data_IF_974954956281
#
_entry.id   IF_974954956281
#
_cell.length_a   1.000
_cell.length_b   1.000
_cell.length_c   1.000
_cell.angle_alpha   90.00
_cell.angle_beta   90.00
_cell.angle_gamma   90.00
#
_symmetry.space_group_name_H-M   'P 1'
#
loop_
_entity.id
_entity.type
_entity.pdbx_description
1 polymer ?
#
# COMPACT_ATOMS: atom_id res chain seq x y z
N UNK A 1 23.16 -16.30 -11.34
CA UNK A 1 21.68 -17.27 -11.79
C UNK A 1 21.70 -17.13 -13.12
N UNK A 2 22.11 -16.63 -13.94
CA UNK A 2 21.82 -16.50 -15.40
C UNK A 2 22.70 -17.91 -15.78
N UNK A 3 24.15 -17.88 -15.53
CA UNK A 3 24.64 -19.24 -16.17
C UNK A 3 24.04 -20.55 -15.83
N UNK A 4 23.19 -20.70 -15.15
CA UNK A 4 22.11 -22.32 -14.45
C UNK A 4 20.86 -21.89 -15.07
N UNK A 5 20.92 -20.99 -16.33
CA UNK A 5 19.61 -21.14 -16.95
C UNK A 5 18.45 -20.69 -16.63
N UNK A 6 18.25 -19.89 -15.05
CA UNK A 6 17.33 -19.24 -14.51
C UNK A 6 16.64 -17.63 -14.64
N UNK A 7 15.60 -18.16 -15.50
CA UNK A 7 15.43 -16.75 -15.39
C UNK A 7 14.45 -15.86 -14.11
N UNK A 8 15.19 -14.45 -13.85
CA UNK A 8 15.08 -13.84 -12.91
C UNK A 8 14.50 -12.44 -13.04
N UNK A 9 13.18 -12.13 -12.57
CA UNK A 9 12.41 -11.00 -13.05
C UNK A 9 12.52 -10.25 -11.38
N UNK A 10 12.83 -8.67 -11.65
CA UNK A 10 12.59 -8.16 -10.52
C UNK A 10 11.51 -6.60 -10.69
N UNK A 11 10.55 -6.49 -9.61
CA UNK A 11 10.41 -5.10 -9.18
C UNK A 11 10.55 -4.39 -8.49
N UNK A 12 11.02 -3.08 -8.50
CA UNK A 12 11.67 -2.57 -7.45
C UNK A 12 11.67 -1.07 -8.09
N UNK A 13 11.69 -0.44 -6.14
CA UNK A 13 11.43 1.42 -6.32
C UNK A 13 13.15 1.35 -6.41
N UNK A 14 13.33 1.92 -7.34
CA UNK A 14 14.54 3.01 -7.74
C UNK A 14 14.26 4.22 -7.91
N UNK A 15 15.35 4.95 -6.99
CA UNK A 15 15.35 5.94 -6.28
C UNK A 15 16.75 6.69 -6.69
N UNK A 16 17.35 8.25 -6.79
CA UNK A 16 18.68 8.46 -7.02
C UNK A 16 19.96 8.10 -5.73
N UNK A 17 18.95 7.37 -4.32
CA UNK A 17 19.75 7.17 -3.48
C UNK A 17 20.20 5.90 -3.52
N UNK A 18 19.63 4.81 -4.17
CA UNK A 18 19.73 3.25 -4.44
C UNK A 18 20.30 2.76 -5.68
N UNK A 19 20.01 3.63 -6.89
CA UNK A 19 20.24 3.24 -8.18
C UNK A 19 21.87 2.50 -8.52
N UNK A 20 22.58 3.37 -7.78
CA UNK A 20 23.79 2.89 -8.06
C UNK A 20 24.37 1.61 -7.07
N UNK A 21 23.57 1.14 -5.88
CA UNK A 21 24.00 0.51 -4.99
C UNK A 21 24.10 -1.59 -5.49
N UNK A 22 23.15 -1.16 -6.57
CA UNK A 22 23.06 -2.75 -7.15
C UNK A 22 23.62 -3.03 -8.22
N UNK A 23 24.38 -4.37 -8.19
CA UNK A 23 25.07 -4.08 -9.08
C UNK A 23 24.03 -4.94 -10.23
N UNK A 24 23.50 -4.87 -11.04
CA UNK A 24 21.66 -5.16 -11.36
C UNK A 24 22.42 -5.90 -13.00
N UNK A 25 23.61 -6.32 -13.86
CA UNK A 25 23.93 -6.48 -14.72
C UNK A 25 23.69 -7.77 -14.82
N UNK A 26 24.34 -8.81 -13.80
CA UNK A 26 24.34 -10.16 -13.52
C UNK A 26 22.74 -10.86 -12.38
N UNK A 27 22.29 -10.11 -11.81
CA UNK A 27 21.37 -11.06 -11.87
C UNK A 27 19.68 -11.18 -12.05
N UNK A 28 19.81 -10.33 -13.57
CA UNK A 28 18.28 -10.74 -14.16
C UNK A 28 17.93 -9.35 -14.45
N UNK A 29 16.10 -9.27 -15.28
CA UNK A 29 15.38 -8.12 -15.88
C UNK A 29 15.00 -7.23 -14.50
N UNK A 30 15.10 -6.21 -14.92
CA UNK A 30 14.62 -5.19 -13.70
C UNK A 30 13.43 -4.70 -14.06
N UNK A 31 12.53 -4.27 -13.47
CA UNK A 31 11.53 -2.99 -14.08
C UNK A 31 11.32 -2.08 -12.62
N UNK A 32 11.00 -0.98 -12.98
CA UNK A 32 11.09 0.25 -11.67
C UNK A 32 9.39 0.03 -11.07
N UNK A 33 8.92 0.59 -10.06
CA UNK A 33 7.59 0.93 -9.55
C UNK A 33 8.09 2.16 -8.52
N UNK A 34 7.11 3.13 -8.98
CA UNK A 34 7.43 4.05 -7.35
C UNK A 34 6.20 3.92 -6.58
N UNK A 35 6.70 3.85 -5.09
CA UNK A 35 5.87 3.61 -3.89
C UNK A 35 5.63 2.11 -4.05
N UNK A 36 6.48 1.05 -4.53
CA UNK A 36 6.07 -0.27 -3.95
C UNK A 36 6.97 -0.50 -2.91
N UNK A 37 6.01 -1.16 -2.13
CA UNK A 37 6.57 -2.10 -0.82
C UNK A 37 7.00 -3.44 -1.09
N UNK A 38 8.07 -3.70 -1.98
CA UNK A 38 8.33 -4.90 -2.03
C UNK A 38 8.93 -5.85 -1.01
N UNK A 39 8.23 -7.43 -0.43
CA UNK A 39 8.58 -8.60 0.29
C UNK A 39 8.08 -9.53 0.04
N UNK A 40 8.00 -9.95 -1.01
CA UNK A 40 7.58 -11.68 -2.13
C UNK A 40 8.51 -11.81 -3.30
N UNK A 41 8.59 -13.22 -3.24
CA UNK A 41 8.98 -13.70 -4.02
C UNK A 41 7.97 -14.96 -4.69
N UNK A 42 7.69 -15.58 -6.76
CA UNK A 42 7.68 -16.13 -6.28
C UNK A 42 8.38 -17.62 -7.48
N UNK A 43 8.70 -18.35 -6.90
CA UNK A 43 9.82 -19.80 -7.95
C UNK A 43 8.64 -20.82 -8.91
N UNK A 44 8.98 -20.28 -9.74
CA UNK A 44 8.21 -21.09 -10.74
C UNK A 44 6.74 -21.36 -11.15
N UNK A 45 6.26 -20.75 -10.42
CA UNK A 45 4.70 -20.67 -9.95
C UNK A 45 4.41 -21.89 -9.35
N UNK A 46 5.48 -22.61 -8.42
CA UNK A 46 5.17 -23.49 -7.55
C UNK A 46 5.33 -23.08 -6.11
N UNK A 47 5.98 -22.28 -5.94
CA UNK A 47 6.03 -21.55 -4.41
C UNK A 47 6.14 -20.12 -4.06
N UNK A 48 5.72 -19.50 -3.24
CA UNK A 48 5.13 -18.67 -2.88
C UNK A 48 6.19 -18.55 -1.34
N UNK A 49 7.29 -16.94 -1.59
CA UNK A 49 7.73 -17.06 -0.54
C UNK A 49 7.89 -15.30 0.03
N UNK A 50 7.42 -15.02 1.28
CA UNK A 50 7.37 -13.63 1.70
C UNK A 50 8.15 -13.35 2.92
N UNK A 51 8.70 -12.45 2.88
CA UNK A 51 9.90 -11.53 4.15
C UNK A 51 9.27 -11.08 4.50
N UNK A 52 8.94 -11.00 6.33
CA UNK A 52 8.65 -10.50 7.10
C UNK A 52 9.25 -9.70 7.44
N UNK A 53 9.25 -8.05 7.57
CA UNK A 53 10.22 -7.11 7.36
C UNK A 53 9.45 -6.41 8.73
N UNK A 54 10.62 -6.42 9.99
CA UNK A 54 10.09 -6.04 11.50
C UNK A 54 10.45 -4.61 10.90
N UNK A 55 12.09 -4.28 10.46
CA UNK A 55 11.99 -2.47 10.14
C UNK A 55 12.84 -2.70 8.94
N UNK A 56 13.41 -1.46 8.26
CA UNK A 56 13.30 -1.16 7.38
C UNK A 56 15.21 -0.95 7.35
N UNK A 57 15.98 -1.37 8.39
CA UNK A 57 17.32 -1.65 9.10
C UNK A 57 17.74 -2.94 8.95
N UNK A 58 17.02 -3.64 9.12
CA UNK A 58 17.31 -5.14 9.64
C UNK A 58 17.10 -5.94 8.56
N UNK A 59 18.29 -7.20 8.19
CA UNK A 59 17.39 -8.02 7.20
C UNK A 59 16.05 -8.82 8.37
N UNK A 60 15.33 -9.06 7.15
CA UNK A 60 14.29 -10.15 7.61
C UNK A 60 14.43 -10.83 8.21
N UNK A 61 14.27 -11.62 9.12
CA UNK A 61 14.30 -12.71 10.30
C UNK A 61 13.51 -13.69 10.18
N UNK A 62 12.25 -13.61 9.39
CA UNK A 62 11.61 -14.91 9.31
C UNK A 62 10.58 -14.72 8.50
N UNK A 63 10.32 -15.54 7.55
CA UNK A 63 9.39 -15.46 6.12
C UNK A 63 8.89 -16.57 6.51
N UNK A 64 7.20 -16.48 5.35
CA UNK A 64 6.28 -17.12 4.76
C UNK A 64 6.30 -18.04 4.15
N UNK A 65 6.31 -19.35 4.07
CA UNK A 65 6.84 -20.35 3.04
C UNK A 65 5.29 -20.91 2.23
N UNK A 66 4.82 -21.07 1.02
CA UNK A 66 3.31 -21.74 0.80
C UNK A 66 3.76 -22.34 -0.65
N UNK A 67 2.99 -23.42 -0.92
CA UNK A 67 2.99 -24.19 -1.77
C UNK A 67 1.67 -24.19 -2.25
N UNK A 68 0.68 -23.83 -1.79
CA UNK A 68 -0.88 -24.08 -1.39
C UNK A 68 -1.26 -22.89 -3.16
N UNK A 69 -1.19 -23.90 -4.08
CA UNK A 69 -1.54 -23.95 -5.29
C UNK A 69 -2.67 -22.51 -5.86
N UNK A 70 -3.44 -22.06 -5.15
CA UNK A 70 -4.56 -21.01 -4.94
C UNK A 70 -3.64 -20.25 -4.67
N UNK A 71 -3.27 -19.58 -3.41
CA UNK A 71 -2.43 -18.91 -2.99
C UNK A 71 -1.22 -18.76 -3.84
N UNK A 72 -0.42 -19.44 -4.63
CA UNK A 72 0.45 -19.01 -5.38
C UNK A 72 0.44 -18.57 -7.03
N UNK A 73 -0.87 -19.17 -7.43
CA UNK A 73 -1.52 -18.73 -8.76
C UNK A 73 -2.20 -17.35 -8.69
N UNK A 74 -2.49 -16.97 -7.60
CA UNK A 74 -3.26 -15.52 -7.29
C UNK A 74 -2.05 -14.64 -6.76
N UNK A 75 -1.11 -14.84 -6.41
CA UNK A 75 0.45 -13.64 -5.85
C UNK A 75 0.59 -14.22 -7.38
N UNK A 76 0.84 -14.96 -8.20
CA UNK A 76 1.64 -14.69 -9.41
C UNK A 76 1.09 -14.14 -10.34
N UNK A 77 -0.32 -13.65 -10.52
CA UNK A 77 -0.99 -12.78 -11.34
C UNK A 77 -0.70 -11.22 -10.95
N UNK A 78 -0.74 -11.07 -9.54
CA UNK A 78 -0.20 -9.81 -8.91
C UNK A 78 1.22 -9.88 -9.41
N UNK A 79 1.80 -10.39 -9.58
CA UNK A 79 3.16 -10.37 -9.92
C UNK A 79 3.51 -9.86 -11.65
N UNK A 80 2.61 -10.52 -12.14
CA UNK A 80 2.67 -10.57 -13.61
C UNK A 80 2.07 -9.01 -14.25
N UNK A 81 0.92 -8.88 -13.33
CA UNK A 81 0.64 -7.14 -13.37
C UNK A 81 1.21 -6.05 -13.02
N UNK A 82 1.99 -6.25 -11.69
CA UNK A 82 3.37 -5.38 -11.14
C UNK A 82 4.18 -5.01 -12.49
N UNK A 83 4.76 -6.27 -12.93
CA UNK A 83 6.08 -6.59 -13.69
C UNK A 83 5.30 -5.46 -15.36
N UNK A 84 3.97 -6.15 -15.71
CA UNK A 84 3.69 -5.21 -16.41
C UNK A 84 3.74 -3.61 -16.87
N UNK A 85 2.92 -3.27 -15.46
CA UNK A 85 2.87 -1.58 -15.77
C UNK A 85 4.81 -1.35 -14.99
N UNK A 86 5.63 -1.77 -14.52
CA UNK A 86 7.30 -1.50 -13.92
C UNK A 86 7.83 -0.96 -15.42
N UNK A 87 8.68 0.36 -15.47
CA UNK A 87 8.99 0.76 -16.44
C UNK A 87 10.77 -0.16 -16.45
N UNK A 88 11.33 0.16 -17.89
CA UNK A 88 12.37 -0.49 -17.56
C UNK A 88 13.58 0.27 -17.38
N UNK A 89 14.42 -0.82 -16.33
CA UNK A 89 15.68 0.76 -15.96
C UNK A 89 16.56 1.93 -16.25
N UNK A 90 16.87 1.19 -17.89
CA UNK A 90 17.34 2.52 -18.57
C UNK A 90 16.45 3.95 -18.53
N UNK A 91 14.83 3.18 -18.96
CA UNK A 91 13.82 4.21 -18.71
C UNK A 91 13.68 5.06 -17.59
N UNK A 92 13.82 4.09 -16.32
CA UNK A 92 14.40 5.08 -15.22
C UNK A 92 15.32 5.79 -15.05
N UNK A 93 16.83 5.61 -15.28
CA UNK A 93 17.78 6.34 -15.31
C UNK A 93 17.74 7.59 -15.25
N UNK A 94 17.17 7.57 -17.24
CA UNK A 94 16.84 8.41 -17.51
C UNK A 94 15.46 9.79 -17.19
N UNK A 95 14.69 8.92 -16.24
CA UNK A 95 13.54 9.66 -15.28
C UNK A 95 14.59 10.76 -14.31
N UNK A 96 15.49 9.60 -13.41
CA UNK A 96 16.01 10.30 -12.54
C UNK A 96 17.22 11.41 -12.62
N UNK A 97 17.18 11.57 -13.97
CA UNK A 97 17.82 12.78 -14.36
C UNK A 97 17.05 14.08 -14.90
N UNK A 98 15.53 14.11 -14.69
CA UNK A 98 14.87 14.53 -15.29
C UNK A 98 13.42 14.80 -13.82
N UNK A 99 13.91 15.60 -13.18
CA UNK A 99 13.24 15.48 -12.05
C UNK A 99 11.30 15.59 -12.81
N UNK A 100 10.43 15.37 -11.97
CA UNK A 100 9.06 15.49 -12.02
C UNK A 100 8.61 16.75 -10.99
N UNK A 101 8.12 18.02 -11.01
CA UNK A 101 7.55 18.29 -9.72
C UNK A 101 6.69 17.90 -9.64
N UNK A 102 6.63 16.93 -8.36
CA UNK A 102 4.85 16.91 -7.93
C UNK A 102 4.38 17.68 -7.09
N UNK A 103 3.10 18.00 -7.01
CA UNK A 103 2.49 19.44 -5.97
C UNK A 103 2.58 18.35 -4.87
N UNK A 104 3.29 18.82 -3.87
CA UNK A 104 3.64 18.60 -2.44
C UNK A 104 2.61 19.50 -1.18
N UNK A 105 1.88 18.86 -1.07
CA UNK A 105 0.98 19.74 0.37
C UNK A 105 1.51 19.54 1.64
N UNK A 106 1.81 20.34 2.27
CA UNK A 106 2.89 20.23 3.63
C UNK A 106 1.89 21.22 4.49
N UNK A 107 0.78 21.63 4.55
CA UNK A 107 -0.18 22.49 5.55
C UNK A 107 -1.02 21.29 6.11
N UNK A 108 -0.96 20.87 7.21
CA UNK A 108 -1.89 19.82 7.93
C UNK A 108 -3.08 19.53 7.45
N UNK A 109 -4.11 21.20 7.80
CA UNK A 109 -5.24 21.72 7.57
C UNK A 109 -5.47 21.06 6.37
N UNK A 110 -4.45 22.06 5.02
CA UNK A 110 -5.09 21.32 3.87
C UNK A 110 -5.25 20.26 3.50
N UNK A 111 -3.86 19.60 4.37
CA UNK A 111 -4.09 17.81 3.83
C UNK A 111 -5.36 17.15 4.35
N UNK A 112 -5.64 17.35 5.29
CA UNK A 112 -6.79 17.06 6.07
C UNK A 112 -8.22 17.06 5.17
N UNK A 113 -8.03 18.52 4.36
CA UNK A 113 -9.37 19.09 3.82
C UNK A 113 -9.38 18.68 2.55
N UNK A 114 -8.31 18.18 1.44
CA UNK A 114 -8.24 17.37 0.43
C UNK A 114 -8.63 15.71 0.89
N UNK A 115 -8.15 15.14 1.92
CA UNK A 115 -8.58 13.63 1.90
C UNK A 115 -10.18 13.82 2.31
N UNK A 116 -11.00 14.62 2.83
CA UNK A 116 -12.21 15.20 3.29
C UNK A 116 -13.10 15.02 1.96
N UNK A 117 -12.39 16.14 0.96
CA UNK A 117 -12.60 16.52 -0.22
C UNK A 117 -13.14 15.41 -1.68
N UNK A 118 -11.50 14.49 -1.32
CA UNK A 118 -11.54 13.26 -1.89
C UNK A 118 -12.37 12.19 -2.00
N UNK A 119 -12.77 11.68 -0.54
CA UNK A 119 -13.60 10.80 -0.02
C UNK A 119 -15.02 11.25 -0.83
N UNK A 120 -15.68 12.23 -0.08
CA UNK A 120 -16.64 13.03 -0.26
C UNK A 120 -17.66 12.80 -2.12
N UNK A 121 -16.25 12.74 -3.13
CA UNK A 121 -16.41 12.46 -4.41
C UNK A 121 -16.95 11.15 -4.73
N UNK A 122 -16.25 10.01 -4.07
CA UNK A 122 -16.26 8.71 -3.92
C UNK A 122 -17.81 8.32 -4.34
N UNK A 123 -17.82 7.46 -5.32
CA UNK A 123 -19.05 6.75 -5.83
C UNK A 123 -18.89 4.78 -5.47
N UNK A 124 -17.98 4.36 -5.75
CA UNK A 124 -17.74 2.84 -5.83
C UNK A 124 -16.75 2.31 -4.85
N UNK A 125 -15.77 3.07 -4.33
CA UNK A 125 -14.85 2.36 -3.24
C UNK A 125 -13.67 3.67 -2.51
N UNK A 126 -13.63 3.59 -1.80
CA UNK A 126 -12.88 4.03 -0.90
C UNK A 126 -11.59 2.97 -0.28
N UNK A 127 -10.34 2.92 -0.33
CA UNK A 127 -9.44 2.22 -0.17
C UNK A 127 -8.37 2.90 1.04
N UNK A 128 -8.54 2.34 2.44
CA UNK A 128 -7.12 3.38 3.21
C UNK A 128 -6.06 1.83 3.42
N UNK A 129 -4.86 2.74 3.09
CA UNK A 129 -3.89 1.59 3.70
C UNK A 129 -2.94 2.61 4.12
N UNK A 130 -2.96 2.30 5.79
CA UNK A 130 -2.78 3.71 6.69
C UNK A 130 -1.57 2.66 7.79
N UNK A 131 -0.64 3.82 8.62
CA UNK A 131 0.17 3.99 9.73
C UNK A 131 -1.44 4.49 10.79
N UNK A 132 -1.59 4.03 11.48
CA UNK A 132 -2.85 4.65 12.63
C UNK A 132 -1.93 6.02 13.33
N UNK A 133 -0.29 5.97 13.89
CA UNK A 133 0.02 6.81 14.18
C UNK A 133 -0.66 7.90 13.01
N UNK A 134 0.40 7.67 11.77
CA UNK A 134 0.21 9.46 10.95
C UNK A 134 -1.05 9.42 10.44
N UNK A 135 -2.64 8.46 10.66
CA UNK A 135 -3.87 8.71 10.12
C UNK A 135 -4.52 9.62 11.01
N UNK A 136 -3.97 9.34 12.42
CA UNK A 136 -3.94 10.40 13.92
C UNK A 136 -3.57 11.32 14.00
N UNK A 137 -2.42 11.46 13.75
CA UNK A 137 -1.84 12.62 13.03
C UNK A 137 -2.58 14.35 12.15
N UNK A 138 -2.99 13.43 10.98
CA UNK A 138 -3.57 14.03 9.77
C UNK A 138 -4.78 14.33 10.25
N UNK A 139 -6.19 13.45 11.15
CA UNK A 139 -7.13 13.55 11.54
C UNK A 139 -7.29 14.06 12.55
N UNK A 140 -6.06 14.93 13.67
CA UNK A 140 -6.09 15.21 15.13
C UNK A 140 -7.02 16.51 15.02
N UNK A 141 -7.61 16.75 14.19
CA UNK A 141 -8.63 18.07 14.20
C UNK A 141 -10.62 17.46 13.77
N UNK A 142 -10.23 16.28 12.45
CA UNK A 142 -10.89 16.69 11.53
C UNK A 142 -11.82 14.52 11.96
N UNK A 143 -10.94 13.88 12.82
CA UNK A 143 -11.09 12.44 12.91
C UNK A 143 -12.91 12.46 12.69
N UNK A 144 -13.81 13.46 13.99
CA UNK A 144 -15.20 13.12 13.74
C UNK A 144 -15.86 13.32 12.50
N UNK A 145 -15.36 14.38 11.40
CA UNK A 145 -15.66 14.70 9.97
C UNK A 145 -15.25 13.65 9.15
N UNK A 146 -14.32 13.54 9.35
CA UNK A 146 -13.86 12.29 8.53
C UNK A 146 -14.82 10.84 8.61
N UNK A 147 -15.25 10.58 9.63
CA UNK A 147 -15.94 9.46 10.57
C UNK A 147 -17.40 9.54 9.94
N UNK A 148 -18.15 10.55 10.18
CA UNK A 148 -19.03 11.24 9.11
C UNK A 148 -19.08 10.91 7.76
N UNK A 149 -18.19 11.49 7.70
CA UNK A 149 -17.79 11.73 6.01
C UNK A 149 -18.13 9.61 5.59
N UNK A 150 -17.39 9.06 6.16
CA UNK A 150 -17.36 7.33 5.57
C UNK A 150 -18.67 6.95 6.04
N UNK A 151 -19.84 7.36 7.15
CA UNK A 151 -21.07 7.21 7.43
C UNK A 151 -22.10 7.46 6.02
N UNK A 152 -21.78 8.46 5.71
CA UNK A 152 -22.52 8.64 4.60
C UNK A 152 -21.90 8.66 3.10
N UNK A 153 -20.76 8.08 3.18
CA UNK A 153 -20.95 6.60 1.63
C UNK A 153 -20.97 5.54 1.73
N UNK A 154 -21.05 4.90 3.25
CA UNK A 154 -21.62 3.36 3.32
C UNK A 154 -23.32 3.27 3.07
N UNK A 155 -23.56 4.74 3.30
CA UNK A 155 -24.94 4.59 3.12
C UNK A 155 -25.55 5.05 1.83
N UNK A 156 -24.49 4.87 0.35
CA UNK A 156 -24.64 5.29 -0.53
C UNK A 156 -24.17 4.29 -1.29
N UNK A 157 -24.16 2.92 -0.07
CA UNK A 157 -23.43 2.03 -1.06
C UNK A 157 -22.23 1.67 -1.48
N UNK A 158 -21.34 2.69 -0.80
CA UNK A 158 -19.74 2.59 -1.12
C UNK A 158 -19.04 1.65 -0.31
N UNK A 159 -17.87 1.10 -1.04
CA UNK A 159 -17.22 -0.21 -0.63
C UNK A 159 -16.23 0.71 0.30
N UNK A 160 -15.83 -0.11 1.41
CA UNK A 160 -14.73 0.95 2.16
C UNK A 160 -13.78 0.28 2.93
N UNK A 161 -12.87 -0.15 2.45
CA UNK A 161 -11.51 -1.21 2.91
C UNK A 161 -10.55 -0.11 3.91
N UNK A 162 -10.21 -0.82 5.01
CA UNK A 162 -8.83 0.06 5.30
C UNK A 162 -8.04 -1.64 6.26
N UNK A 163 -6.59 -1.13 5.65
CA UNK A 163 -5.91 -2.35 5.51
C UNK A 163 -4.70 -1.38 6.79
N UNK A 164 -4.54 -1.58 7.92
CA UNK A 164 -3.46 -0.89 8.54
C UNK A 164 -2.68 -2.03 9.61
N UNK A 165 -1.80 -1.50 10.18
CA UNK A 165 -0.89 -1.62 11.24
C UNK A 165 -0.86 -2.18 12.49
N UNK A 166 -1.91 -1.48 13.40
CA UNK A 166 -2.59 -1.57 14.10
C UNK A 166 -3.71 -0.57 14.29
N UNK A 167 -5.09 -0.81 14.77
CA UNK A 167 -5.72 0.07 15.37
C UNK A 167 -5.84 -0.13 17.18
N UNK A 168 -5.47 1.03 17.31
CA UNK A 168 -6.24 1.37 18.82
C UNK A 168 -7.70 1.16 19.03
N UNK A 169 -8.06 0.85 20.12
CA UNK A 169 -9.57 0.87 20.81
C UNK A 169 -10.60 1.49 20.37
N UNK A 170 -10.24 2.77 20.17
CA UNK A 170 -11.14 4.24 19.86
C UNK A 170 -11.07 3.99 18.19
N UNK A 171 -10.54 3.52 17.07
CA UNK A 171 -10.54 3.07 16.09
C UNK A 171 -11.63 2.29 15.61
N UNK A 172 -11.41 1.06 16.59
CA UNK A 172 -12.65 -0.08 16.58
C UNK A 172 -13.67 0.35 17.26
N UNK A 173 -14.12 0.91 18.29
CA UNK A 173 -15.16 1.08 18.50
C UNK A 173 -16.05 2.49 17.60
N UNK A 174 -15.21 3.19 17.02
CA UNK A 174 -15.72 4.39 16.21
C UNK A 174 -16.28 3.55 14.72
N UNK A 175 -15.26 2.60 14.34
CA UNK A 175 -15.73 2.11 13.29
C UNK A 175 -17.10 1.10 13.34
N UNK A 176 -17.18 0.13 14.80
CA UNK A 176 -18.07 -0.52 14.99
C UNK A 176 -19.71 0.68 15.28
N UNK A 177 -19.13 1.47 15.69
CA UNK A 177 -20.53 2.66 15.86
C UNK A 177 -21.26 2.48 14.54
N UNK A 178 -19.76 3.27 13.38
CA UNK A 178 -20.67 3.68 11.91
C UNK A 178 -21.18 2.56 11.47
N UNK A 179 -20.49 1.07 11.49
CA UNK A 179 -20.97 -0.13 10.91
C UNK A 179 -22.19 -0.56 11.29
N UNK A 180 -22.94 -0.26 12.45
CA UNK A 180 -24.50 -0.77 13.26
C UNK A 180 -25.57 0.12 12.71
N UNK A 181 -24.97 1.37 12.31
CA UNK A 181 -25.88 2.42 11.49
C UNK A 181 -26.12 2.12 9.89
N UNK A 182 -25.83 0.80 9.53
CA UNK A 182 -26.21 0.53 7.83
C UNK A 182 -26.30 -1.22 8.16
N UNK A 183 -27.31 -1.59 7.70
CA UNK A 183 -27.20 -3.47 7.93
C UNK A 183 -27.08 -3.91 6.39
N UNK A 184 -26.87 -3.37 5.42
CA UNK A 184 -26.22 -3.98 4.48
C UNK A 184 -24.79 -3.41 3.62
N UNK A 185 -24.16 -2.66 3.92
CA UNK A 185 -22.58 -1.89 3.72
C UNK A 185 -22.14 -1.80 5.59
N UNK A 186 -20.28 -2.57 5.17
CA UNK A 186 -19.92 -1.84 6.39
C UNK A 186 -18.71 -1.51 5.79
N UNK A 187 -17.66 -1.06 7.24
CA UNK A 187 -16.11 -0.91 6.53
C UNK A 187 -15.69 -2.28 7.43
N UNK A 188 -14.95 -2.39 6.48
CA UNK A 188 -13.83 -4.03 6.08
C UNK A 188 -12.35 -3.05 6.92
N UNK A 189 -12.41 -3.94 7.75
CA UNK A 189 -10.83 -3.71 8.47
C UNK A 189 -10.29 -4.91 7.94
N UNK A 190 -8.42 -4.89 7.97
CA UNK A 190 -7.48 -5.81 7.52
C UNK A 190 -6.58 -5.34 8.59
N UNK A 191 -5.75 -6.39 8.94
CA UNK A 191 -4.57 -5.66 10.18
C UNK A 191 -3.44 -6.98 9.65
N UNK A 192 -2.62 -6.15 9.87
CA UNK A 192 -1.19 -6.29 8.75
C UNK A 192 -0.15 -6.72 9.94
N UNK A 193 -0.71 -7.64 11.35
CA UNK A 193 0.36 -7.64 12.37
C UNK A 193 1.83 -8.33 12.06
N UNK A 194 2.79 -7.83 12.16
CA UNK A 194 3.98 -7.70 11.83
C UNK A 194 4.15 -8.64 10.74
N UNK A 195 3.26 -8.53 9.28
CA UNK A 195 3.34 -9.13 8.24
C UNK A 195 4.54 -8.52 7.14
N UNK A 196 4.40 -7.23 7.25
CA UNK A 196 4.70 -5.93 5.93
C UNK A 196 5.12 -5.00 6.86
N UNK A 197 5.88 -5.18 8.02
CA UNK A 197 6.69 -3.65 8.63
C UNK A 197 5.81 -3.15 8.96
N UNK A 198 5.97 -1.97 9.88
CA UNK A 198 5.70 -0.71 10.08
C UNK A 198 5.33 0.09 8.62
N UNK A 199 3.50 0.43 9.19
CA UNK A 199 3.61 1.16 8.10
C UNK A 199 4.18 2.56 8.46
N UNK A 200 4.61 3.59 7.98
CA UNK A 200 4.87 4.83 8.42
C UNK A 200 4.31 6.05 7.51
N UNK A 201 3.42 5.58 6.79
CA UNK A 201 2.77 6.48 5.88
C UNK A 201 1.34 6.11 5.60
N UNK A 202 0.55 7.29 5.45
CA UNK A 202 -1.15 6.71 4.88
C UNK A 202 -1.88 7.15 3.66
N UNK A 203 -1.80 5.87 2.55
CA UNK A 203 -2.59 6.49 1.55
C UNK A 203 -3.89 5.89 1.27
N UNK A 204 -4.09 7.06 0.67
CA UNK A 204 -5.95 6.83 0.62
C UNK A 204 -6.19 6.46 -0.63
N UNK A 205 -7.75 6.09 -1.24
CA UNK A 205 -7.38 6.19 -3.09
C UNK A 205 -8.83 6.14 -2.97
N UNK A 206 -9.55 6.84 -3.91
CA UNK A 206 -11.15 6.85 -4.14
C UNK A 206 -11.53 6.33 -5.61
N UNK A 207 -12.47 5.77 -5.98
CA UNK A 207 -12.88 4.95 -7.37
C UNK A 207 -11.54 4.76 -8.15
N UNK A 208 -10.64 4.38 -7.73
CA UNK A 208 -9.31 3.91 -8.76
C UNK A 208 -8.68 5.38 -9.85
N UNK A 209 -9.19 6.72 -9.28
CA UNK A 209 -9.02 7.97 -10.13
C UNK A 209 -8.52 8.87 -9.23
N UNK A 210 -8.26 8.95 -8.11
CA UNK A 210 -7.17 9.61 -7.34
C UNK A 210 -6.98 9.15 -5.95
N UNK A 211 -5.85 9.63 -5.83
CA UNK A 211 -5.24 9.09 -4.51
C UNK A 211 -4.52 10.59 -3.58
N UNK A 212 -4.61 10.19 -2.75
CA UNK A 212 -3.18 11.14 -1.51
C UNK A 212 -2.72 10.23 -0.85
N UNK A 213 -1.37 10.17 -0.91
CA UNK A 213 -0.04 9.58 -0.05
C UNK A 213 0.63 10.82 1.42
N UNK A 214 0.38 10.24 2.25
CA UNK A 214 0.71 11.25 3.45
C UNK A 214 2.07 10.42 3.96
N UNK A 215 3.21 11.33 3.84
CA UNK A 215 4.44 10.87 4.65
C UNK A 215 4.71 11.91 6.02
N UNK A 216 5.81 11.53 6.70
CA UNK A 216 6.64 12.04 7.57
C UNK A 216 7.69 12.81 6.52
N UNK A 217 7.71 14.31 6.29
CA UNK A 217 8.67 15.07 5.59
C UNK A 217 10.13 14.58 6.46
N UNK A 218 10.32 14.59 7.68
CA UNK A 218 11.71 14.84 8.11
C UNK A 218 11.31 13.48 9.99
N UNK A 219 11.87 13.61 10.35
CA UNK A 219 12.21 12.78 11.85
C UNK A 219 11.55 14.00 12.68
N UNK A 220 11.21 14.63 12.95
CA UNK A 220 10.21 15.86 13.51
C UNK A 220 8.83 15.42 13.38
N UNK A 221 8.62 14.66 12.55
CA UNK A 221 6.85 14.26 11.99
C UNK A 221 6.47 15.26 11.34
N UNK A 222 6.71 15.84 11.09
CA UNK A 222 5.80 17.04 9.85
C UNK A 222 5.12 16.51 8.68
N UNK A 223 4.36 15.94 8.49
CA UNK A 223 3.47 15.58 7.61
C UNK A 223 3.26 15.93 5.75
N UNK A 224 3.84 15.38 5.10
CA UNK A 224 3.76 15.65 3.64
C UNK A 224 2.92 14.56 2.62
N UNK A 225 1.81 15.53 2.14
CA UNK A 225 0.86 15.02 1.27
C UNK A 225 0.94 14.68 -0.27
N UNK A 226 1.06 14.21 -0.85
CA UNK A 226 1.14 14.38 -2.21
C UNK A 226 -0.27 13.85 -2.84
N UNK A 227 -1.08 14.70 -3.64
CA UNK A 227 -2.27 14.05 -4.28
C UNK A 227 -1.97 13.72 -5.78
N UNK A 228 -2.39 12.65 -6.36
CA UNK A 228 -2.35 12.32 -7.81
C UNK A 228 -3.27 11.74 -8.32
N UNK A 229 -3.70 12.01 -10.08
CA UNK A 229 -4.56 11.44 -9.97
C UNK A 229 -4.07 10.79 -11.53
N UNK A 230 -2.84 10.60 -11.08
CA UNK A 230 -1.73 9.59 -12.36
C UNK A 230 -2.37 8.26 -11.92
N UNK A 231 -2.70 7.67 -13.63
CA UNK A 231 -3.50 6.21 -13.31
C UNK A 231 -2.54 4.95 -12.96
N UNK A 232 -1.23 5.37 -13.90
CA UNK A 232 -0.37 4.28 -13.55
C UNK A 232 -0.03 3.96 -11.76
N UNK A 233 0.13 5.02 -10.77
CA UNK A 233 0.55 5.53 -9.61
C UNK A 233 -0.93 4.79 -8.79
N UNK A 234 -1.58 5.28 -9.12
CA UNK A 234 -2.89 4.47 -8.42
C UNK A 234 -3.52 3.36 -8.54
N UNK A 235 -2.87 2.74 -10.05
CA UNK A 235 -3.30 1.17 -9.79
C UNK A 235 -2.28 0.42 -9.56
N UNK A 236 -0.77 0.88 -9.08
CA UNK A 236 0.13 0.37 -8.55
C UNK A 236 -0.40 -0.35 -6.93
N UNK A 237 -0.77 1.54 -6.42
CA UNK A 237 -1.28 1.16 -4.94
C UNK A 237 -2.51 0.27 -4.76
N UNK A 238 -3.56 0.23 -5.97
CA UNK A 238 -4.62 -0.74 -5.93
C UNK A 238 -4.16 -2.35 -5.62
N UNK A 239 -3.27 -2.55 -6.75
CA UNK A 239 -3.04 -3.68 -6.61
C UNK A 239 -1.85 -4.42 -5.36
N UNK A 240 -1.34 -3.35 -4.83
CA UNK A 240 -0.88 -3.49 -3.56
C UNK A 240 -1.36 -3.81 -2.43
N UNK A 241 -2.85 -2.87 -2.13
CA UNK A 241 -3.55 -3.13 -1.39
C UNK A 241 -4.14 -4.60 -1.39
N UNK A 242 -4.78 -4.93 -2.53
CA UNK A 242 -5.12 -6.26 -2.92
C UNK A 242 -4.11 -7.03 -2.75
N UNK A 243 -2.92 -6.94 -3.01
CA UNK A 243 -2.04 -8.62 -2.15
C UNK A 243 -2.03 -8.44 -0.63
N UNK A 244 -2.29 -7.43 -0.08
CA UNK A 244 -1.84 -7.13 1.12
C UNK A 244 -2.87 -8.20 2.08
N UNK A 245 -4.00 -7.18 1.43
CA UNK A 245 -5.71 -7.65 1.40
C UNK A 245 -5.64 -9.33 2.05
N UNK A 246 -5.69 -10.23 0.38
CA UNK A 246 -4.95 -11.33 0.88
C UNK A 246 -4.80 -11.96 1.23
N UNK A 247 -3.05 -11.60 1.89
CA UNK A 247 -2.20 -11.79 3.07
C UNK A 247 -3.03 -12.40 3.95
N UNK A 248 -3.81 -11.04 4.54
CA UNK A 248 -4.23 -10.93 5.99
C UNK A 248 -5.33 -12.13 6.11
N UNK A 249 -6.36 -12.20 5.11
CA UNK A 249 -7.13 -13.02 4.69
C UNK A 249 -6.75 -14.52 4.66
N UNK A 250 -5.82 -14.77 4.29
CA UNK A 250 -4.92 -16.22 3.71
C UNK A 250 -4.75 -16.40 5.27
N UNK A 251 -3.94 -15.49 6.41
CA UNK A 251 -2.69 -15.74 7.48
C UNK A 251 -3.87 -16.10 8.68
N UNK A 252 -4.97 -14.89 8.51
CA UNK A 252 -6.07 -14.97 9.48
C UNK A 252 -6.71 -16.87 10.11
N UNK A 253 -6.75 -17.49 8.52
CA UNK A 253 -7.20 -19.13 8.72
C UNK A 253 -5.81 -19.60 9.71
N UNK A 254 -4.74 -19.15 9.89
CA UNK A 254 -3.97 -19.41 10.69
C UNK A 254 -4.12 -19.16 12.44
N UNK A 255 -4.43 -17.97 12.73
CA UNK A 255 -5.00 -18.07 14.28
C UNK A 255 -5.83 -17.82 14.61
N UNK A 256 -6.80 -19.00 14.26
CA UNK A 256 -7.71 -19.93 15.23
C UNK A 256 -7.02 -20.90 16.12
N UNK A 257 -6.88 -20.92 17.23
CA UNK A 257 -6.73 -22.38 18.28
C UNK A 257 -8.54 -22.39 18.66
#
# INVERSE_FOLDING_TARGET
MKTRGIKSRFVIEFTQENIDTFDLHDLGEFRHLDSIRGNFGIMDNRCYMMYILFTDYQPPTQGVFSNFKPLVEKQQKIFEQLWSFGISLPSRIKELEHQSDNFIITNPDEIESEIIYMIEQSRKEVLVFSSIKVLNQVLAKGKITFLTRLTHLIKKDVRIRFLVDYFDEQWIKAIDSVNKITKNNHIQLGYVKGLLGKFDETIIISDNKSMIQIKPANNRGRLEGTYSEEKHQIFVQEIMFEKYWNEVQSLSGITNP
#
